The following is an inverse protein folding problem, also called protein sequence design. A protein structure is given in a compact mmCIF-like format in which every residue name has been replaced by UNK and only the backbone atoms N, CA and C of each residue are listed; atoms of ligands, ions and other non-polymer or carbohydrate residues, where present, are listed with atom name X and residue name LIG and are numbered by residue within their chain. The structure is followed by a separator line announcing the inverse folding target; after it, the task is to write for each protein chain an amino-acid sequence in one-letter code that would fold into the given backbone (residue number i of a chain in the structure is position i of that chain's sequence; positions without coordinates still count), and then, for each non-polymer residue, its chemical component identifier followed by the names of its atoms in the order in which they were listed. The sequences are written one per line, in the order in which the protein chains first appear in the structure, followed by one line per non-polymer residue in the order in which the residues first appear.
data_IF_403171174172
#
_entry.id   IF_403171174172
#
_cell.length_a   1.000
_cell.length_b   1.000
_cell.length_c   1.000
_cell.angle_alpha   90.00
_cell.angle_beta   90.00
_cell.angle_gamma   90.00
#
_symmetry.space_group_name_H-M   'P 1'
#
loop_
_entity.id
_entity.type
_entity.pdbx_description
1 polymer ?
#
# COMPACT_ATOMS: atom_id res chain seq x y z
N UNK A 1 -2.72 -19.00 41.67
CA UNK A 1 -3.26 -18.20 40.19
C UNK A 1 -2.08 -16.84 40.09
N UNK A 2 -0.99 -16.02 40.90
CA UNK A 2 -0.32 -15.20 40.10
C UNK A 2 0.68 -15.60 39.11
N UNK A 3 0.99 -16.94 39.24
CA UNK A 3 2.07 -16.98 37.65
C UNK A 3 1.64 -17.45 36.20
N UNK A 4 0.43 -17.72 36.15
CA UNK A 4 -0.36 -18.20 35.19
C UNK A 4 -0.89 -16.63 34.35
N UNK A 5 -1.18 -16.18 35.55
CA UNK A 5 -1.50 -14.03 34.91
C UNK A 5 -0.40 -13.64 34.65
N UNK A 6 0.54 -13.61 35.20
CA UNK A 6 2.05 -13.14 34.79
C UNK A 6 2.81 -14.11 33.69
N UNK A 7 2.80 -14.72 33.50
CA UNK A 7 2.92 -15.22 31.68
C UNK A 7 1.93 -14.54 30.63
N UNK A 8 0.66 -15.35 30.93
CA UNK A 8 0.10 -14.34 30.18
C UNK A 8 0.55 -13.05 29.72
N UNK A 9 0.73 -11.98 30.55
CA UNK A 9 0.54 -10.62 30.78
C UNK A 9 2.06 -10.21 30.08
N UNK A 10 3.17 -11.11 30.19
CA UNK A 10 4.41 -10.91 29.45
C UNK A 10 4.44 -11.45 28.01
N UNK A 11 3.70 -13.03 27.87
CA UNK A 11 3.69 -13.49 26.95
C UNK A 11 2.58 -12.52 25.67
N UNK A 12 1.90 -11.92 26.31
CA UNK A 12 1.14 -10.66 24.98
C UNK A 12 1.92 -9.49 24.86
N UNK A 13 2.57 -8.94 25.99
CA UNK A 13 3.53 -7.91 25.32
C UNK A 13 4.67 -8.16 24.56
N UNK A 14 4.96 -9.15 24.85
CA UNK A 14 6.08 -9.96 23.85
C UNK A 14 5.56 -9.89 22.37
N UNK A 15 4.47 -10.44 21.95
CA UNK A 15 3.66 -11.23 21.06
C UNK A 15 3.53 -9.61 20.62
N UNK A 16 2.49 -8.58 20.75
CA UNK A 16 3.04 -7.49 20.74
C UNK A 16 3.35 -6.55 19.82
N UNK A 17 4.89 -6.65 21.18
CA UNK A 17 5.84 -5.75 20.05
C UNK A 17 6.72 -6.63 19.15
N UNK A 18 6.91 -7.60 19.07
CA UNK A 18 7.08 -8.78 17.44
C UNK A 18 6.38 -8.01 16.60
N UNK A 19 4.84 -8.02 16.88
CA UNK A 19 4.26 -7.27 15.82
C UNK A 19 4.17 -5.76 15.15
N UNK A 20 4.08 -5.32 16.33
CA UNK A 20 4.94 -4.00 16.23
C UNK A 20 6.23 -3.88 15.54
N UNK A 21 7.30 -3.85 15.84
CA UNK A 21 8.46 -3.66 15.07
C UNK A 21 8.87 -4.18 13.95
N UNK A 22 8.04 -5.47 13.71
CA UNK A 22 7.35 -5.91 12.28
C UNK A 22 7.03 -5.35 11.32
N UNK A 23 5.90 -5.28 11.71
CA UNK A 23 4.49 -4.69 10.89
C UNK A 23 4.86 -3.03 10.96
N UNK A 24 4.89 -2.75 11.74
CA UNK A 24 4.42 -0.97 11.80
C UNK A 24 5.40 -0.41 10.65
N UNK A 25 6.76 -0.54 10.70
CA UNK A 25 7.42 -0.07 9.48
C UNK A 25 7.04 -0.75 8.09
N UNK A 26 6.94 -1.66 8.06
CA UNK A 26 5.60 -1.76 6.65
C UNK A 26 4.70 -0.99 6.28
N UNK A 27 3.63 -0.68 7.22
CA UNK A 27 2.39 -0.53 7.14
C UNK A 27 2.73 1.69 6.89
N UNK A 28 3.43 1.94 7.88
CA UNK A 28 4.59 2.93 7.54
C UNK A 28 4.83 3.35 5.88
N UNK A 29 5.99 2.70 5.37
CA UNK A 29 6.13 2.49 4.12
C UNK A 29 4.73 2.34 3.07
N UNK A 30 3.99 1.81 3.54
CA UNK A 30 2.89 1.37 2.51
C UNK A 30 1.88 2.75 2.77
N UNK A 31 1.67 3.12 3.84
CA UNK A 31 0.74 5.05 3.86
C UNK A 31 1.48 5.69 3.13
N UNK A 32 2.99 5.84 3.15
CA UNK A 32 3.82 6.88 2.85
C UNK A 32 3.62 7.04 1.10
N UNK A 33 4.09 5.21 0.63
CA UNK A 33 3.85 5.11 -0.91
C UNK A 33 2.60 5.58 -1.66
N UNK A 34 1.61 5.20 -0.86
CA UNK A 34 0.22 5.26 -1.54
C UNK A 34 -0.06 7.12 -1.66
N UNK A 35 0.32 7.93 -0.53
CA UNK A 35 -0.14 8.79 -0.18
C UNK A 35 0.89 9.36 -1.33
N UNK A 36 2.31 9.09 -1.62
CA UNK A 36 3.05 9.92 -2.50
C UNK A 36 2.11 9.15 -4.31
N UNK A 37 1.48 8.15 -4.30
CA UNK A 37 0.93 8.10 -5.90
C UNK A 37 -0.33 8.95 -5.74
N UNK A 38 -1.08 9.02 -4.46
CA UNK A 38 -2.35 10.07 -4.67
C UNK A 38 -2.26 11.35 -4.89
N UNK A 39 -0.59 12.09 -4.44
CA UNK A 39 -0.17 13.00 -4.57
C UNK A 39 0.25 13.47 -6.12
N UNK A 40 0.78 11.97 -6.48
CA UNK A 40 1.07 12.12 -8.14
C UNK A 40 -0.35 12.75 -9.16
N UNK A 41 -1.32 11.48 -8.76
CA UNK A 41 -2.52 11.72 -9.31
C UNK A 41 -3.21 13.39 -9.85
N UNK A 42 -2.51 14.02 -8.70
CA UNK A 42 -3.67 15.26 -8.76
C UNK A 42 -2.36 16.22 -9.56
N UNK A 43 -0.79 15.88 -9.76
CA UNK A 43 -0.55 16.72 -10.43
C UNK A 43 -0.57 16.69 -12.20
N UNK A 44 -1.21 18.03 -12.63
CA UNK A 44 -1.66 18.34 -14.13
C UNK A 44 -0.26 18.07 -14.78
N UNK A 45 0.98 17.92 -14.41
CA UNK A 45 2.18 17.69 -15.30
C UNK A 45 2.04 15.94 -15.72
N UNK A 46 1.38 14.89 -15.05
CA UNK A 46 1.06 13.51 -15.66
C UNK A 46 0.29 13.24 -16.96
N UNK A 47 -0.98 14.48 -16.94
CA UNK A 47 -1.56 14.44 -17.98
C UNK A 47 -1.98 15.30 -19.17
N UNK A 48 -2.59 15.19 -19.76
CA UNK A 48 -2.47 15.81 -20.73
C UNK A 48 -3.87 16.64 -20.77
N UNK A 49 -3.83 17.86 -21.51
CA UNK A 49 -5.07 18.82 -21.44
C UNK A 49 -6.43 17.64 -21.52
N UNK A 50 -6.40 16.89 -22.60
CA UNK A 50 -7.23 16.18 -22.57
C UNK A 50 -7.85 14.98 -21.76
N UNK A 51 -7.70 15.00 -20.45
CA UNK A 51 -7.03 13.67 -19.54
C UNK A 51 -6.37 12.56 -20.09
N UNK A 52 -5.98 12.75 -21.20
CA UNK A 52 -5.37 11.01 -21.22
C UNK A 52 -3.59 11.09 -21.11
N UNK A 53 -3.27 10.08 -20.81
CA UNK A 53 -2.00 9.67 -19.74
C UNK A 53 -0.93 10.58 -20.53
N UNK A 54 -0.26 11.83 -20.43
CA UNK A 54 1.20 12.35 -20.68
C UNK A 54 2.12 11.10 -20.65
N UNK A 55 3.43 11.81 -21.67
CA UNK A 55 4.19 11.34 -21.38
C UNK A 55 5.43 10.79 -19.87
N UNK A 56 5.03 11.45 -18.65
CA UNK A 56 5.42 11.27 -17.63
C UNK A 56 4.82 10.35 -17.17
N UNK A 57 3.54 9.95 -17.45
CA UNK A 57 2.46 9.20 -16.73
C UNK A 57 2.74 7.61 -17.11
N UNK A 58 3.48 7.90 -18.18
CA UNK A 58 4.01 6.08 -19.04
C UNK A 58 5.37 6.05 -18.15
N UNK A 59 5.93 6.80 -17.71
CA UNK A 59 7.50 6.90 -17.49
C UNK A 59 7.51 6.32 -15.92
N UNK A 60 6.59 6.94 -15.16
CA UNK A 60 6.08 6.20 -13.81
C UNK A 60 5.95 4.85 -13.96
N UNK A 61 5.00 4.43 -14.44
CA UNK A 61 4.54 3.13 -14.49
C UNK A 61 5.60 2.34 -14.68
N UNK A 62 6.24 2.33 -15.93
CA UNK A 62 7.22 1.49 -16.47
C UNK A 62 8.51 1.34 -14.94
N UNK A 63 8.95 2.67 -14.22
CA UNK A 63 9.85 2.62 -12.96
C UNK A 63 8.97 1.51 -12.05
N UNK A 64 7.98 1.66 -11.91
CA UNK A 64 6.99 0.91 -10.96
C UNK A 64 6.91 -0.60 -11.36
N UNK A 65 6.95 -0.96 -12.58
CA UNK A 65 7.53 -2.39 -12.96
C UNK A 65 8.56 -3.17 -12.90
N UNK A 66 9.23 -1.49 -13.45
CA UNK A 66 10.81 -2.33 -13.17
C UNK A 66 11.25 -2.29 -11.43
N UNK A 67 10.78 -1.72 -10.62
CA UNK A 67 11.11 -2.18 -9.10
C UNK A 67 10.47 -3.17 -9.05
N UNK A 68 9.38 -3.77 -9.23
CA UNK A 68 8.51 -4.83 -8.92
C UNK A 68 8.94 -5.81 -9.52
N UNK A 69 9.78 -6.05 -10.68
CA UNK A 69 11.04 -6.71 -11.16
C UNK A 69 11.98 -7.07 -10.79
N UNK A 70 12.71 -5.63 -10.19
CA UNK A 70 14.13 -5.92 -9.87
C UNK A 70 13.69 -7.20 -7.92
N UNK A 71 12.40 -6.32 -7.57
CA UNK A 71 11.84 -6.88 -6.06
C UNK A 71 12.04 -8.54 -6.06
N UNK A 72 11.51 -9.12 -7.31
CA UNK A 72 10.73 -10.39 -7.30
C UNK A 72 12.89 -11.34 -7.49
N UNK A 73 13.39 -10.41 -8.50
CA UNK A 73 14.62 -10.67 -9.13
C UNK A 73 15.70 -11.01 -7.62
N UNK A 74 15.46 -10.05 -6.82
CA UNK A 74 16.41 -9.69 -5.69
C UNK A 74 15.35 -10.95 -4.55
N UNK A 75 14.40 -11.21 -4.55
CA UNK A 75 13.83 -12.07 -3.70
C UNK A 75 14.11 -13.54 -3.87
N UNK A 76 14.52 -13.93 -5.53
CA UNK A 76 14.39 -15.08 -6.11
C UNK A 76 15.85 -15.80 -5.51
N UNK A 77 17.19 -14.81 -5.81
CA UNK A 77 18.08 -14.73 -5.22
C UNK A 77 18.45 -15.38 -3.98
N UNK A 78 17.32 -14.62 -3.29
CA UNK A 78 18.56 -14.84 -1.37
C UNK A 78 17.49 -15.96 -1.12
N UNK A 79 16.50 -16.51 -2.12
CA UNK A 79 16.25 -17.87 -1.60
C UNK A 79 17.03 -19.12 -1.57
N UNK A 80 18.15 -19.14 -2.00
CA UNK A 80 19.06 -20.13 -1.93
C UNK A 80 20.05 -20.98 -0.81
N UNK A 81 18.79 -20.75 0.51
CA UNK A 81 19.02 -21.36 1.92
C UNK A 81 18.84 -22.90 1.57
N UNK A 82 20.06 -24.10 2.30
CA UNK A 82 20.01 -25.31 1.91
C UNK A 82 18.89 -25.80 3.28
N UNK A 83 17.95 -25.65 3.60
CA UNK A 83 17.55 -25.60 4.96
C UNK A 83 15.58 -26.57 4.48
N UNK A 84 15.53 -26.06 3.14
CA UNK A 84 14.17 -26.02 2.74
C UNK A 84 14.09 -26.87 1.43
N UNK A 85 13.27 -28.17 1.11
CA UNK A 85 13.36 -28.43 0.19
C UNK A 85 12.51 -27.77 -1.05
N UNK A 86 12.66 -28.43 -2.53
CA UNK A 86 12.39 -27.27 -3.61
C UNK A 86 11.01 -27.11 -3.26
N UNK A 87 9.87 -28.28 -3.52
CA UNK A 87 8.55 -28.13 -2.63
C UNK A 87 8.04 -27.61 -1.87
N UNK A 88 8.72 -27.32 -1.29
CA UNK A 88 8.58 -26.46 0.52
C UNK A 88 8.60 -24.75 0.00
N UNK A 89 9.65 -24.39 -0.98
CA UNK A 89 9.95 -22.81 -1.14
C UNK A 89 8.92 -22.76 -2.24
N UNK A 90 8.43 -23.31 -3.29
CA UNK A 90 7.69 -23.37 -3.71
C UNK A 90 5.80 -23.33 -3.02
N UNK A 91 5.61 -24.09 -2.22
CA UNK A 91 4.12 -23.49 -1.76
C UNK A 91 4.52 -22.44 -0.86
N UNK A 92 5.98 -21.89 -0.21
CA UNK A 92 5.86 -20.80 0.52
C UNK A 92 5.77 -19.17 -0.08
N UNK A 93 5.99 -19.89 -1.44
CA UNK A 93 5.93 -18.22 -2.43
C UNK A 93 4.98 -18.14 -2.71
N UNK A 94 4.28 -19.41 -3.13
CA UNK A 94 2.33 -19.20 -3.19
C UNK A 94 1.78 -18.57 -2.03
N UNK A 95 1.96 -18.88 -1.06
CA UNK A 95 1.37 -18.68 -0.09
C UNK A 95 2.06 -17.04 0.24
N UNK A 96 2.93 -17.16 0.05
CA UNK A 96 3.37 -15.56 0.64
C UNK A 96 2.62 -14.30 -0.74
N UNK A 97 2.88 -15.01 -1.44
CA UNK A 97 1.67 -14.06 -3.01
C UNK A 97 0.66 -13.76 -2.90
N UNK A 98 0.27 -14.98 -1.70
CA UNK A 98 -1.63 -15.13 -2.24
C UNK A 98 -1.29 -14.44 -0.68
N UNK A 99 -1.27 -13.91 0.18
CA UNK A 99 -1.47 -13.35 1.59
C UNK A 99 -0.37 -11.68 1.30
N UNK A 100 0.20 -11.30 0.36
CA UNK A 100 0.40 -10.26 -0.14
C UNK A 100 -0.97 -9.33 -1.03
N UNK A 101 -1.28 -10.43 -1.91
CA UNK A 101 -2.22 -9.85 -3.05
C UNK A 101 -3.32 -9.27 -2.02
N UNK A 102 -3.92 -10.59 -1.18
CA UNK A 102 -5.20 -10.55 -0.85
C UNK A 102 -5.46 -9.21 0.56
N UNK A 103 -4.16 -8.92 1.01
CA UNK A 103 -3.73 -8.17 2.28
C UNK A 103 -4.04 -6.66 1.30
N UNK A 104 -2.79 -6.84 0.55
CA UNK A 104 -2.87 -4.85 -0.40
C UNK A 104 -4.12 -5.01 -1.15
N UNK A 105 -4.94 -5.35 -1.45
CA UNK A 105 -6.48 -5.34 -2.41
C UNK A 105 -7.32 -4.99 -1.31
N UNK A 106 -7.45 -5.72 -0.19
CA UNK A 106 -8.48 -5.29 0.95
C UNK A 106 -8.28 -3.35 1.14
N UNK A 107 -6.76 -3.53 1.79
CA UNK A 107 -6.29 -1.97 2.09
C UNK A 107 -6.44 -1.36 1.05
N UNK A 108 -6.39 -1.46 -0.34
CA UNK A 108 -6.45 -0.39 -1.29
C UNK A 108 -8.14 0.01 -1.19
N UNK A 109 -8.53 -1.30 -1.24
CA UNK A 109 -10.35 -0.97 -1.48
C UNK A 109 -10.85 -0.53 -0.19
N UNK A 110 -10.27 -0.52 1.04
CA UNK A 110 -10.68 0.09 2.15
C UNK A 110 -10.32 1.74 2.22
N UNK A 111 -9.38 2.21 1.87
CA UNK A 111 -8.97 3.20 1.38
C UNK A 111 -9.20 3.97 0.33
N UNK A 112 -9.56 3.83 -0.78
CA UNK A 112 -10.10 4.10 -1.74
C UNK A 112 -11.77 4.57 -1.72
N UNK A 113 -12.30 3.39 -1.07
CA UNK A 113 -13.82 3.87 0.14
C UNK A 113 -13.63 4.78 1.13
N UNK A 114 -12.60 4.60 1.92
CA UNK A 114 -12.59 6.03 2.49
C UNK A 114 -12.43 7.19 1.88
N UNK A 115 -11.59 7.53 0.61
CA UNK A 115 -10.95 9.01 0.41
C UNK A 115 -12.27 9.21 -0.35
N UNK A 116 -13.14 8.40 -1.18
CA UNK A 116 -14.53 8.83 -1.79
C UNK A 116 -14.98 9.48 -0.82
N UNK A 117 -16.10 9.27 0.43
CA UNK A 117 -16.76 9.28 1.08
C UNK A 117 -16.03 10.97 1.86
N UNK A 118 -15.07 10.94 2.00
CA UNK A 118 -14.54 12.67 2.27
C UNK A 118 -14.22 13.51 1.23
N UNK A 119 -14.43 12.64 -0.32
CA UNK A 119 -14.14 13.47 -1.26
C UNK A 119 -15.69 14.13 -1.60
N UNK A 120 -16.48 13.74 -1.32
CA UNK A 120 -17.98 13.36 -1.53
C UNK A 120 -18.56 14.68 -0.86
N UNK A 121 -18.40 14.64 0.67
CA UNK A 121 -18.64 15.11 1.48
C UNK A 121 -18.10 16.48 1.59
N UNK A 122 -16.61 16.66 1.87
CA UNK A 122 -16.36 17.63 1.71
C UNK A 122 -15.34 18.64 0.62
N UNK A 123 -15.46 18.21 -0.42
CA UNK A 123 -14.42 18.46 -1.55
C UNK A 123 -15.63 19.01 -2.65
N UNK A 124 -16.53 18.10 -3.25
CA UNK A 124 -17.14 18.37 -4.39
C UNK A 124 -18.15 19.25 -3.87
N UNK A 125 -18.41 19.54 -3.02
CA UNK A 125 -19.93 20.46 -2.12
C UNK A 125 -18.84 22.15 -2.31
N UNK A 126 -17.25 22.52 -2.05
CA UNK A 126 -17.13 23.31 -1.90
C UNK A 126 -16.61 23.92 -3.25
N UNK A 127 -16.27 22.78 -4.00
CA UNK A 127 -15.95 22.71 -5.53
C UNK A 127 -16.83 23.64 -6.13
N UNK A 128 -18.27 23.16 -5.98
CA UNK A 128 -19.48 23.34 -6.66
C UNK A 128 -20.22 24.85 -5.66
N UNK A 129 -19.41 25.21 -4.74
CA UNK A 129 -19.93 26.76 -4.85
C UNK A 129 -18.86 27.68 -5.26
N UNK A 130 -17.72 27.06 -5.54
CA UNK A 130 -17.02 28.40 -5.79
C UNK A 130 -17.26 27.97 -7.53
N UNK A 131 -17.22 26.99 -8.30
CA UNK A 131 -17.94 27.21 -9.94
C UNK A 131 -19.06 27.82 -9.76
N UNK A 132 -19.98 28.17 -9.05
CA UNK A 132 -21.07 29.26 -8.70
C UNK A 132 -20.98 30.80 -8.54
N UNK A 133 -20.06 30.57 -7.42
CA UNK A 133 -19.29 31.93 -7.58
C UNK A 133 -18.70 32.33 -8.69
N UNK A 134 -17.87 31.49 -9.42
CA UNK A 134 -17.74 32.71 -10.73
C UNK A 134 -18.87 32.65 -11.78
N UNK A 135 -19.23 32.27 -11.95
CA UNK A 135 -20.78 31.93 -12.96
C UNK A 135 -21.75 33.25 -12.58
N UNK A 136 -21.52 33.76 -11.23
CA UNK A 136 -22.21 34.93 -10.67
C UNK A 136 -21.36 36.99 -11.02
N UNK A 137 -19.98 36.53 -11.36
CA UNK A 137 -19.42 37.52 -11.51
C UNK A 137 -19.23 37.47 -13.08
#
# INVERSE_FOLDING_TARGET
MSFIKNIFQYGIASAFAGIVCCVAPMILFQLGLIGGIYAISFADFFYKPDGSLGLFGWLIRIIGLSIVCYGIYRFNIKEDCSLNSDKQKRINKLLFSVLLITFSLSLFLSLEKLSSIYFDKYIVPAQKKEYQEKLTE
#
